data_IF_120581573095
#
_entry.id   IF_120581573095
#
_cell.length_a   1.000
_cell.length_b   1.000
_cell.length_c   1.000
_cell.angle_alpha   90.00
_cell.angle_beta   90.00
_cell.angle_gamma   90.00
#
_symmetry.space_group_name_H-M   'P 1'
#
loop_
_entity.id
_entity.type
_entity.pdbx_description
1 polymer ?
#
# COMPACT_ATOMS: atom_id res chain seq x y z
N UNK A 1 9.54 5.61 -0.53
CA UNK A 1 8.37 5.07 -1.36
C UNK A 1 8.96 3.90 -1.10
N UNK A 2 7.87 3.36 -0.91
CA UNK A 2 7.57 1.77 -0.56
C UNK A 2 6.75 1.17 -2.35
N UNK A 3 7.15 -0.24 -2.16
CA UNK A 3 6.74 -1.00 -3.11
C UNK A 3 5.80 -1.95 -2.47
N UNK A 4 4.12 -1.79 -3.20
CA UNK A 4 3.07 -2.68 -2.77
C UNK A 4 2.88 -3.67 -3.84
N UNK A 5 2.61 -4.92 -3.20
CA UNK A 5 2.15 -6.24 -3.74
C UNK A 5 0.91 -5.64 -4.36
N UNK A 6 0.67 -5.66 -5.38
CA UNK A 6 -0.78 -6.15 -6.26
C UNK A 6 -1.30 -7.07 -7.14
N UNK A 7 -2.50 -7.82 -6.29
CA UNK A 7 -2.64 -8.91 -6.93
C UNK A 7 -4.29 -9.07 -7.42
N UNK A 8 -4.52 -8.95 -9.03
CA UNK A 8 -5.79 -9.44 -9.19
C UNK A 8 -6.19 -10.68 -9.13
N UNK A 9 -6.96 -10.48 -8.50
CA UNK A 9 -8.37 -11.79 -8.36
C UNK A 9 -9.23 -11.85 -9.18
N UNK A 10 -9.77 -13.52 -9.91
CA UNK A 10 -11.04 -13.87 -9.72
C UNK A 10 -11.95 -13.59 -9.09
N UNK A 11 -12.84 -13.18 -9.42
CA UNK A 11 -14.15 -13.28 -8.07
C UNK A 11 -14.80 -15.08 -7.87
N UNK A 12 -13.95 -15.56 -7.62
CA UNK A 12 -14.91 -16.62 -7.26
C UNK A 12 -14.18 -17.27 -6.13
N UNK A 13 -15.08 -18.13 -5.29
CA UNK A 13 -14.43 -18.67 -4.05
C UNK A 13 -13.22 -19.64 -4.02
N UNK A 14 -12.86 -19.06 -2.39
CA UNK A 14 -10.94 -19.87 -2.37
C UNK A 14 -10.24 -18.68 -3.32
N UNK A 15 -10.04 -18.31 -3.52
CA UNK A 15 -9.04 -17.39 -4.30
C UNK A 15 -8.39 -16.54 -3.32
N UNK A 16 -9.05 -15.84 -2.28
CA UNK A 16 -8.52 -15.43 -1.52
C UNK A 16 -7.56 -15.80 0.04
N UNK A 17 -8.39 -17.00 0.27
CA UNK A 17 -7.36 -17.67 1.13
C UNK A 17 -6.54 -18.74 0.13
N UNK A 18 -6.73 -18.83 -0.70
CA UNK A 18 -5.31 -19.18 -2.01
C UNK A 18 -3.91 -18.66 -1.84
N UNK A 19 -4.47 -17.41 -2.23
CA UNK A 19 -3.33 -15.88 -1.87
C UNK A 19 -2.79 -16.07 -1.14
N UNK A 20 -3.50 -16.28 0.15
CA UNK A 20 -2.74 -16.34 1.66
C UNK A 20 -1.87 -17.03 2.09
N UNK A 21 -2.61 -18.12 1.58
CA UNK A 21 -1.72 -19.80 1.78
C UNK A 21 -0.61 -19.22 0.94
N UNK A 22 -0.97 -19.05 -0.45
CA UNK A 22 0.84 -19.03 -1.24
C UNK A 22 1.66 -18.23 0.05
N UNK A 23 1.45 -17.23 0.10
CA UNK A 23 2.10 -16.57 0.48
C UNK A 23 2.76 -16.70 1.96
N UNK A 24 2.30 -17.29 2.63
CA UNK A 24 2.79 -18.05 4.00
C UNK A 24 3.40 -18.87 3.74
N UNK A 25 2.82 -19.64 3.22
CA UNK A 25 3.95 -21.09 2.85
C UNK A 25 5.10 -20.76 2.35
N UNK A 26 5.40 -19.70 0.99
CA UNK A 26 6.27 -18.71 0.86
C UNK A 26 7.09 -18.09 1.94
N UNK A 27 7.05 -17.91 3.51
CA UNK A 27 7.29 -17.03 4.32
C UNK A 27 7.28 -15.97 3.74
N UNK A 28 6.34 -15.03 3.34
CA UNK A 28 5.75 -13.65 3.08
C UNK A 28 5.11 -13.20 4.27
N UNK A 29 5.76 -12.42 5.00
CA UNK A 29 4.66 -11.92 6.19
C UNK A 29 3.83 -10.11 5.51
N UNK A 30 3.11 -10.78 5.35
CA UNK A 30 1.93 -9.47 5.03
C UNK A 30 1.67 -8.05 6.49
N UNK A 31 2.14 -7.22 6.38
CA UNK A 31 2.24 -6.17 7.21
C UNK A 31 0.40 -5.21 7.08
N UNK A 32 0.41 -5.39 5.71
CA UNK A 32 -1.31 -4.83 5.57
C UNK A 32 -1.67 -5.77 4.39
N UNK A 33 -3.59 -5.59 4.16
CA UNK A 33 -3.89 -6.19 2.94
C UNK A 33 -5.08 -5.19 3.19
N UNK A 34 -5.45 -4.95 1.83
CA UNK A 34 -6.43 -4.00 1.37
C UNK A 34 -7.18 -5.18 0.31
N UNK A 35 -8.55 -4.90 0.03
CA UNK A 35 -9.37 -5.91 -1.04
C UNK A 35 -10.35 -4.76 -1.63
N UNK A 36 -10.53 -4.24 -2.77
CA UNK A 36 -11.28 -3.38 -3.49
C UNK A 36 -11.76 -4.78 -4.78
N UNK A 37 -13.02 -4.49 -5.21
CA UNK A 37 -13.64 -5.45 -5.90
C UNK A 37 -14.68 -4.88 -6.89
N UNK A 38 -14.51 -4.82 -8.12
CA UNK A 38 -15.84 -5.18 -8.96
C UNK A 38 -16.30 -6.25 -9.06
N UNK A 39 -17.35 -6.17 -10.11
CA UNK A 39 -18.48 -7.39 -10.19
C UNK A 39 -17.58 -8.59 -10.51
N UNK A 40 -16.83 -8.07 -11.27
CA UNK A 40 -15.95 -9.36 -12.12
C UNK A 40 -14.39 -10.28 -11.41
N UNK A 41 -14.33 -8.90 -10.90
CA UNK A 41 -12.81 -9.36 -10.42
C UNK A 41 -12.30 -8.35 -9.32
N UNK A 42 -11.26 -8.98 -7.94
CA UNK A 42 -11.27 -8.29 -7.14
C UNK A 42 -9.54 -7.26 -7.18
N UNK A 43 -9.20 -6.92 -6.79
CA UNK A 43 -7.50 -6.08 -6.81
C UNK A 43 -7.30 -6.07 -5.57
N UNK A 44 -5.94 -7.16 -5.06
CA UNK A 44 -5.77 -6.93 -3.77
C UNK A 44 -4.31 -6.12 -3.57
N UNK A 45 -4.45 -5.62 -2.45
CA UNK A 45 -3.20 -4.41 -2.53
C UNK A 45 -2.85 -5.01 -1.04
N UNK A 46 -1.20 -5.74 -0.78
CA UNK A 46 -0.56 -5.63 -0.08
C UNK A 46 0.77 -5.16 0.48
N UNK A 47 0.88 -4.75 1.61
CA UNK A 47 2.25 -4.39 2.51
C UNK A 47 3.06 -5.53 2.60
N UNK A 48 3.84 -6.08 2.38
CA UNK A 48 4.63 -7.38 2.77
C UNK A 48 6.29 -6.85 2.71
N UNK A 49 7.12 -7.99 3.21
CA UNK A 49 8.57 -7.83 3.16
C UNK A 49 8.49 -9.03 1.86
N UNK A 50 10.01 -8.94 1.10
CA UNK A 50 10.17 -9.90 0.42
C UNK A 50 9.43 -9.49 -1.16
N UNK A 51 9.11 -8.46 -1.27
CA UNK A 51 7.71 -8.43 -2.21
C UNK A 51 8.36 -8.85 -3.60
N UNK A 52 9.67 -8.78 -3.99
CA UNK A 52 10.03 -9.31 -5.54
C UNK A 52 9.83 -10.88 -5.14
N UNK A 53 10.09 -11.31 -3.89
CA UNK A 53 10.04 -13.48 -4.26
C UNK A 53 8.46 -13.10 -4.45
N UNK A 54 7.85 -12.69 -3.61
CA UNK A 54 6.31 -12.44 -3.29
C UNK A 54 5.37 -12.82 -4.66
N UNK A 55 6.23 -11.65 -5.64
CA UNK A 55 5.63 -11.97 -7.31
C UNK A 55 6.10 -13.10 -7.74
N UNK A 56 7.11 -13.39 -7.27
CA UNK A 56 7.55 -14.72 -8.26
C UNK A 56 6.74 -15.94 -7.53
N UNK A 57 6.81 -15.93 -6.43
CA UNK A 57 5.95 -17.28 -6.11
C UNK A 57 4.57 -17.18 -6.15
N UNK A 58 3.68 -15.78 -6.37
CA UNK A 58 2.57 -15.80 -6.65
C UNK A 58 2.23 -16.22 -8.52
N UNK A 59 2.90 -15.37 -9.37
CA UNK A 59 3.02 -15.87 -10.70
C UNK A 59 3.23 -17.49 -10.93
N UNK A 60 4.30 -17.87 -10.19
CA UNK A 60 4.39 -19.53 -10.24
C UNK A 60 2.91 -20.47 -10.31
N UNK A 61 1.84 -20.05 -8.61
CA UNK A 61 1.03 -20.21 -8.51
C UNK A 61 -0.48 -20.19 -9.75
N UNK A 62 -0.22 -19.23 -10.94
CA UNK A 62 -0.83 -19.08 -11.39
C UNK A 62 -2.03 -17.67 -10.86
N UNK A 63 -1.44 -16.73 -9.97
CA UNK A 63 -2.08 -15.10 -9.74
C UNK A 63 -1.26 -14.58 -10.75
N UNK A 64 -1.54 -13.50 -11.25
CA UNK A 64 -1.61 -12.06 -11.57
C UNK A 64 -0.73 -11.43 -10.42
N UNK A 65 0.46 -11.18 -10.66
CA UNK A 65 1.28 -9.83 -9.95
C UNK A 65 1.80 -9.35 -10.13
N UNK A 66 1.49 -7.91 -9.57
CA UNK A 66 2.80 -7.37 -10.08
C UNK A 66 3.29 -6.14 -8.52
N UNK A 67 4.27 -5.35 -9.36
CA UNK A 67 5.11 -4.22 -7.62
C UNK A 67 4.04 -2.99 -8.30
N UNK A 68 4.19 -2.06 -7.24
CA UNK A 68 3.59 -0.94 -7.71
C UNK A 68 3.87 -0.01 -6.50
N UNK A 69 4.60 1.16 -6.86
CA UNK A 69 5.49 1.85 -6.67
C UNK A 69 4.14 2.69 -5.53
N UNK A 70 3.86 3.24 -4.38
CA UNK A 70 3.73 4.41 -3.70
C UNK A 70 4.22 4.97 -2.43
N UNK A 71 3.91 6.06 -2.12
CA UNK A 71 3.92 6.64 -1.24
C UNK A 71 3.49 6.35 0.23
N UNK A 72 4.37 6.30 1.31
CA UNK A 72 3.93 5.75 2.76
C UNK A 72 4.31 6.94 3.53
N UNK A 73 3.25 7.49 4.23
CA UNK A 73 3.47 8.34 5.04
C UNK A 73 2.70 8.00 6.94
N UNK A 74 3.48 8.21 7.40
CA UNK A 74 3.55 8.37 8.69
C UNK A 74 2.68 9.15 9.54
N UNK A 75 0.96 8.82 9.99
CA UNK A 75 0.38 9.99 10.81
C UNK A 75 0.06 9.55 12.04
N UNK A 76 0.07 10.23 12.60
CA UNK A 76 -0.35 10.91 14.11
C UNK A 76 -1.71 10.05 14.41
N UNK A 77 -2.26 8.97 14.96
CA UNK A 77 -3.32 8.81 15.20
C UNK A 77 -4.32 9.24 16.41
N UNK A 78 -4.74 10.51 15.20
CA UNK A 78 -5.85 11.83 16.24
C UNK A 78 -6.14 12.39 15.48
N UNK A 79 -7.49 12.59 15.40
CA UNK A 79 -8.58 12.91 14.59
C UNK A 79 -8.19 14.41 13.82
N UNK A 80 -8.24 14.23 12.63
CA UNK A 80 -7.76 15.36 11.76
C UNK A 80 -6.30 15.21 11.19
N UNK A 81 -5.88 14.26 11.58
CA UNK A 81 -4.41 13.87 11.00
C UNK A 81 -4.59 13.49 9.38
N UNK A 82 -5.28 12.77 8.96
CA UNK A 82 -5.26 12.44 7.36
C UNK A 82 -5.81 13.87 6.71
N UNK A 83 -6.96 14.99 6.89
CA UNK A 83 -7.47 15.69 6.71
C UNK A 83 -6.33 16.88 6.82
N UNK A 84 -5.71 17.26 7.28
CA UNK A 84 -4.29 17.62 7.54
C UNK A 84 -3.66 17.43 6.15
N UNK A 85 -3.12 16.15 5.93
CA UNK A 85 -2.17 15.90 5.21
C UNK A 85 -2.71 16.08 3.77
N UNK A 86 -4.50 15.67 3.62
CA UNK A 86 -4.94 15.17 2.06
C UNK A 86 -4.86 16.83 2.09
N UNK A 87 -5.22 17.89 2.61
CA UNK A 87 -5.36 19.15 2.51
C UNK A 87 -3.77 19.62 1.86
N UNK A 88 -2.69 19.18 2.45
CA UNK A 88 -1.47 19.53 2.28
C UNK A 88 -1.05 18.85 0.32
N UNK A 89 -1.64 17.91 0.18
CA UNK A 89 -1.27 17.63 -0.96
C UNK A 89 -2.28 17.99 -2.05
N UNK A 90 -3.32 18.76 -1.28
CA UNK A 90 -4.50 19.21 -2.73
C UNK A 90 -3.73 20.62 -2.78
N UNK A 91 -2.90 21.33 -2.32
CA UNK A 91 -2.27 22.70 -2.48
C UNK A 91 -1.28 22.56 -3.75
N UNK A 92 -0.93 21.11 -3.94
CA UNK A 92 -0.14 21.25 -5.25
C UNK A 92 -0.50 20.44 -6.21
N UNK A 93 -2.41 20.44 -6.58
CA UNK A 93 -2.89 19.69 -7.41
C UNK A 93 -2.47 18.28 -7.90
N UNK A 94 -1.97 17.50 -7.00
CA UNK A 94 -1.77 15.89 -7.13
C UNK A 94 -2.99 15.16 -6.78
N UNK A 95 -2.89 14.52 -8.09
CA UNK A 95 -4.17 13.69 -7.73
C UNK A 95 -3.91 12.20 -6.93
N UNK A 96 -5.06 11.89 -6.08
CA UNK A 96 -4.79 10.41 -5.37
C UNK A 96 -5.76 9.56 -6.24
N UNK A 97 -4.88 8.56 -6.86
CA UNK A 97 -5.96 7.85 -7.16
C UNK A 97 -6.41 6.99 -6.21
N UNK A 98 -5.51 5.96 -5.61
CA UNK A 98 -6.03 5.60 -4.32
C UNK A 98 -5.28 5.52 -2.74
N UNK A 99 -6.05 5.06 -1.50
CA UNK A 99 -5.24 5.26 -0.67
C UNK A 99 -5.85 4.39 0.48
N UNK A 100 -4.82 4.30 1.48
CA UNK A 100 -5.17 3.00 3.10
C UNK A 100 -4.54 3.44 3.68
N UNK A 101 -5.31 2.81 4.82
CA UNK A 101 -4.02 3.32 5.94
C UNK A 101 -4.24 1.84 6.86
N UNK A 102 -2.98 1.94 7.62
CA UNK A 102 -2.69 0.25 8.67
C UNK A 102 -2.57 1.09 9.63
N UNK A 103 -2.33 0.24 10.96
CA UNK A 103 -2.01 0.70 12.40
C UNK A 103 -0.80 0.11 12.67
N UNK A 104 0.31 0.83 12.30
CA UNK A 104 1.92 0.77 12.90
C UNK A 104 1.80 0.22 14.48
N UNK A 105 2.98 0.33 14.78
CA UNK A 105 3.29 0.22 16.71
C UNK A 105 2.93 1.28 16.78
N UNK A 106 2.17 1.69 18.79
CA UNK A 106 1.95 2.79 18.97
C UNK A 106 1.07 3.24 18.86
N UNK A 107 0.78 5.02 18.81
CA UNK A 107 0.06 5.96 18.63
C UNK A 107 -0.21 6.71 17.02
N UNK A 108 0.72 5.29 15.94
CA UNK A 108 0.93 5.91 14.49
C UNK A 108 0.72 5.28 13.73
N UNK A 109 -0.47 5.90 12.87
CA UNK A 109 -0.50 5.03 11.66
C UNK A 109 -0.06 5.12 10.51
N UNK A 110 -0.07 4.20 9.47
CA UNK A 110 0.67 4.78 8.12
C UNK A 110 -0.55 4.89 6.76
N UNK A 111 -0.43 5.62 6.23
CA UNK A 111 -1.46 5.85 5.27
C UNK A 111 0.02 5.74 3.94
N UNK A 112 -0.59 4.91 2.93
CA UNK A 112 -0.38 4.43 1.57
C UNK A 112 -1.02 5.24 0.91
N UNK A 113 -0.29 5.72 -0.24
CA UNK A 113 -1.09 6.53 -1.28
C UNK A 113 -0.69 6.16 -2.63
N UNK A 114 -1.24 5.99 -3.53
CA UNK A 114 -0.86 5.85 -5.32
C UNK A 114 -1.31 7.11 -5.77
N UNK A 115 -0.20 7.73 -6.13
CA UNK A 115 -0.16 8.95 -7.29
C UNK A 115 0.66 8.52 -8.69
N UNK A 116 0.47 9.29 -9.44
CA UNK A 116 0.94 9.48 -11.02
C UNK A 116 2.41 9.19 -10.80
N UNK A 117 3.27 9.02 -11.24
CA UNK A 117 4.54 9.03 -11.61
C UNK A 117 5.08 10.07 -11.61
N UNK A 118 4.46 11.28 -12.42
CA UNK A 118 4.97 12.71 -12.72
C UNK A 118 4.60 13.57 -11.38
N UNK A 119 3.32 12.81 -10.69
CA UNK A 119 3.39 13.70 -9.47
C UNK A 119 3.66 13.29 -8.22
N UNK A 120 5.05 11.96 -7.77
CA UNK A 120 5.26 11.79 -6.51
C UNK A 120 6.25 12.97 -6.11
N UNK A 121 7.42 13.74 -7.10
CA UNK A 121 8.36 14.86 -6.11
C UNK A 121 7.63 15.46 -6.09
N UNK A 122 6.41 16.07 -6.51
CA UNK A 122 6.34 16.83 -6.10
C UNK A 122 4.75 17.03 -4.51
N UNK A 123 4.43 15.43 -4.39
CA UNK A 123 3.87 15.38 -4.08
C UNK A 123 4.49 14.70 -2.34
N UNK A 124 5.82 14.33 -2.78
CA UNK A 124 6.70 14.24 -1.48
C UNK A 124 6.95 15.36 -0.65
N UNK A 125 7.47 16.05 -1.75
CA UNK A 125 8.08 17.66 -1.14
C UNK A 125 6.80 18.67 -0.15
N UNK A 126 5.76 18.22 -0.73
CA UNK A 126 4.55 18.89 -0.33
C UNK A 126 3.46 17.71 1.13
N UNK A 127 4.07 16.85 1.58
CA UNK A 127 4.09 15.98 2.63
C UNK A 127 5.02 16.69 3.81
N UNK A 128 6.44 16.51 2.91
CA UNK A 128 7.00 17.35 3.60
C UNK A 128 7.50 18.50 4.49
N UNK A 129 7.16 19.43 3.50
CA UNK A 129 7.15 20.66 4.10
C UNK A 129 5.77 21.14 5.27
N UNK A 130 4.73 19.81 4.95
CA UNK A 130 3.71 20.13 5.71
C UNK A 130 4.21 19.52 7.10
N UNK A 131 5.62 18.95 7.45
CA UNK A 131 5.69 18.16 8.59
C UNK A 131 5.38 16.62 8.87
N UNK A 132 5.20 15.98 7.64
CA UNK A 132 4.82 14.73 7.56
C UNK A 132 5.85 13.82 7.32
N UNK A 133 6.53 13.10 7.64
CA UNK A 133 6.91 11.71 7.39
C UNK A 133 6.80 10.92 6.39
N UNK A 134 7.64 10.88 5.38
CA UNK A 134 7.48 10.00 4.62
C UNK A 134 8.52 8.60 4.87
N UNK A 135 7.93 7.32 4.62
CA UNK A 135 8.54 6.07 5.35
C UNK A 135 9.11 5.29 4.26
N UNK A 136 9.95 4.68 4.46
CA UNK A 136 10.46 2.95 3.37
C UNK A 136 10.09 2.20 4.39
N UNK A 137 10.71 1.12 3.64
CA UNK A 137 9.52 -0.19 4.31
C UNK A 137 10.19 -0.62 5.20
N UNK A 138 11.66 -0.24 5.30
CA UNK A 138 12.61 -1.03 6.94
C UNK A 138 11.52 0.03 7.90
N UNK A 139 11.27 1.25 7.91
CA UNK A 139 10.31 1.84 8.64
C UNK A 139 9.07 1.28 9.41
N UNK A 140 8.39 0.78 8.33
CA UNK A 140 7.53 -0.17 8.76
C UNK A 140 7.70 -1.44 9.27
N UNK A 141 8.36 -2.09 8.91
CA UNK A 141 8.48 -3.63 9.02
C UNK A 141 9.50 -3.75 10.75
N UNK A 142 9.71 -2.96 11.27
CA UNK A 142 10.39 -2.74 12.94
C UNK A 142 9.82 -3.66 13.77
#
# INVERSE_FOLDING_TARGET
MIMQLTVFLENSEGRLAALCRTLADAGVNMDALTIAETSDYGVARIICDNVFHAVDVLEDAGFRATKTKVLAVELPDRPGALAELLEALDTTKVNIEYGYCFQSNGDVAIDVLKIKPEDRDRAEAAIESAGFKTLHYDDISS
#
